data_IF_735164738880
#
_entry.id   IF_735164738880
#
_cell.length_a   1.000
_cell.length_b   1.000
_cell.length_c   1.000
_cell.angle_alpha   90.00
_cell.angle_beta   90.00
_cell.angle_gamma   90.00
#
_symmetry.space_group_name_H-M   'P 1'
#
loop_
_entity.id
_entity.type
_entity.pdbx_description
1 polymer ?
#
# COMPACT_ATOMS: atom_id res chain seq x y z
N UNK A 1 -27.02 4.75 -0.93
CA UNK A 1 -26.99 6.31 0.45
C UNK A 1 -25.64 6.59 0.65
N UNK A 2 -25.27 7.72 0.47
CA UNK A 2 -24.06 8.17 0.43
C UNK A 2 -24.20 9.28 1.52
N UNK A 3 -22.50 9.55 2.36
CA UNK A 3 -22.48 10.79 3.37
C UNK A 3 -22.31 11.62 2.61
N UNK A 4 -23.18 12.59 1.82
CA UNK A 4 -22.57 14.10 1.01
C UNK A 4 -22.40 14.67 2.12
N UNK A 5 -21.25 15.95 1.70
CA UNK A 5 -21.13 17.20 2.23
C UNK A 5 -21.93 18.21 2.16
N UNK A 6 -22.30 19.22 2.73
CA UNK A 6 -22.79 20.27 2.44
C UNK A 6 -22.32 21.54 2.76
N UNK A 7 -22.25 22.90 2.28
CA UNK A 7 -21.78 24.07 2.49
C UNK A 7 -22.42 24.37 4.14
N UNK A 8 -23.74 23.98 4.03
CA UNK A 8 -24.37 24.41 5.41
C UNK A 8 -24.74 23.45 6.68
N UNK A 9 -23.65 22.62 6.19
CA UNK A 9 -23.87 20.96 7.37
C UNK A 9 -23.58 21.31 8.50
N UNK A 10 -24.52 20.69 9.27
CA UNK A 10 -24.15 21.24 10.78
C UNK A 10 -23.96 19.77 11.81
N UNK A 11 -23.34 19.87 12.80
CA UNK A 11 -23.07 18.53 13.39
C UNK A 11 -24.32 17.63 13.19
N UNK A 12 -25.59 18.12 13.92
CA UNK A 12 -26.75 17.78 14.27
C UNK A 12 -27.06 17.17 12.80
N UNK A 13 -27.14 17.93 11.45
CA UNK A 13 -27.48 17.28 10.13
C UNK A 13 -26.52 16.17 10.30
N UNK A 14 -25.34 16.32 9.88
CA UNK A 14 -24.30 14.82 9.82
C UNK A 14 -24.56 13.89 10.71
N UNK A 15 -25.02 14.35 11.98
CA UNK A 15 -25.43 13.16 13.10
C UNK A 15 -26.83 12.13 12.55
N UNK A 16 -27.92 12.97 12.29
CA UNK A 16 -28.96 12.21 11.53
C UNK A 16 -28.40 11.15 10.52
N UNK A 17 -27.52 11.78 9.38
CA UNK A 17 -26.96 11.14 8.04
C UNK A 17 -26.32 9.77 8.79
N UNK A 18 -25.82 9.91 9.78
CA UNK A 18 -25.08 8.74 10.52
C UNK A 18 -25.89 7.52 11.12
N UNK A 19 -26.42 8.43 11.78
CA UNK A 19 -27.70 7.41 12.62
C UNK A 19 -28.81 6.71 11.76
N UNK A 20 -29.41 7.18 10.50
CA UNK A 20 -30.12 6.61 9.47
C UNK A 20 -28.79 5.68 8.70
N UNK A 21 -27.56 6.02 8.08
CA UNK A 21 -27.07 5.19 7.47
C UNK A 21 -26.82 3.64 8.39
N UNK A 22 -26.40 4.00 9.71
CA UNK A 22 -26.47 2.66 10.86
C UNK A 22 -27.47 2.19 10.68
N UNK A 23 -29.00 2.48 10.70
CA UNK A 23 -30.26 1.82 10.44
C UNK A 23 -30.38 1.56 9.56
N UNK A 24 -30.52 1.96 8.48
CA UNK A 24 -30.77 1.89 6.78
C UNK A 24 -29.49 0.90 6.15
N UNK A 25 -28.46 0.98 6.62
CA UNK A 25 -27.37 0.20 5.34
C UNK A 25 -27.13 -0.58 6.33
N UNK A 26 -26.74 -0.67 7.85
CA UNK A 26 -26.30 -1.90 8.56
C UNK A 26 -27.37 -2.46 9.48
N UNK A 27 -28.44 -1.68 8.92
CA UNK A 27 -29.63 -2.73 10.76
C UNK A 27 -29.01 -3.08 11.67
N UNK A 28 -28.19 -1.46 12.05
CA UNK A 28 -27.91 -1.37 13.62
C UNK A 28 -28.80 -0.39 14.11
N UNK A 29 -29.66 -0.66 15.45
CA UNK A 29 -30.25 0.48 15.89
C UNK A 29 -29.07 1.07 17.24
N UNK A 30 -29.31 2.43 16.42
CA UNK A 30 -27.76 3.47 17.43
C UNK A 30 -29.26 5.03 17.55
N UNK A 31 -29.05 5.10 18.97
CA UNK A 31 -29.60 6.46 19.59
C UNK A 31 -28.71 7.72 19.64
N UNK A 32 -28.82 8.41 19.68
CA UNK A 32 -28.17 9.79 19.98
C UNK A 32 -27.32 9.43 21.52
N UNK A 33 -27.90 8.94 22.67
CA UNK A 33 -27.02 8.39 23.80
C UNK A 33 -26.37 7.96 23.56
N UNK A 34 -25.97 6.87 22.46
CA UNK A 34 -25.12 5.99 21.81
C UNK A 34 -23.49 6.62 21.26
N UNK A 35 -23.88 8.04 21.18
CA UNK A 35 -23.00 8.71 20.66
C UNK A 35 -22.24 10.11 21.66
N UNK A 36 -21.04 9.77 21.61
CA UNK A 36 -20.12 10.86 22.28
C UNK A 36 -20.15 12.22 21.62
N UNK A 37 -20.07 12.23 20.10
CA UNK A 37 -19.78 13.22 19.39
C UNK A 37 -20.01 12.57 17.51
N UNK A 38 -19.89 13.20 16.97
CA UNK A 38 -19.74 12.92 15.53
C UNK A 38 -19.12 14.34 14.66
N UNK A 39 -18.23 14.15 13.85
CA UNK A 39 -17.63 15.49 13.02
C UNK A 39 -16.57 14.89 11.69
N UNK A 40 -16.97 15.97 11.23
CA UNK A 40 -15.68 15.71 9.69
C UNK A 40 -14.33 15.96 10.51
N UNK A 41 -13.56 15.41 9.43
CA UNK A 41 -12.23 15.35 9.38
C UNK A 41 -11.06 16.34 8.38
N UNK A 42 -10.78 17.44 9.12
CA UNK A 42 -9.96 18.08 7.78
C UNK A 42 -10.48 19.75 7.77
N UNK A 43 -10.15 20.28 6.95
CA UNK A 43 -10.61 21.23 6.10
C UNK A 43 -11.02 21.30 5.02
N UNK A 44 -12.84 21.81 5.23
CA UNK A 44 -13.52 21.84 3.56
C UNK A 44 -12.82 22.43 2.44
N UNK A 45 -12.83 21.22 1.62
CA UNK A 45 -12.14 22.15 0.45
C UNK A 45 -12.96 22.37 -0.37
N UNK A 46 -12.77 23.78 -1.19
CA UNK A 46 -13.64 24.24 -1.93
C UNK A 46 -13.98 23.64 -3.49
N UNK A 47 -12.65 23.25 -3.58
CA UNK A 47 -12.97 22.21 -5.56
C UNK A 47 -12.80 20.59 -5.22
N UNK A 48 -13.29 20.00 -4.15
CA UNK A 48 -13.13 18.49 -4.56
C UNK A 48 -14.64 17.96 -4.00
N UNK A 49 -14.93 17.06 -5.31
CA UNK A 49 -16.55 16.52 -5.41
C UNK A 49 -16.59 15.23 -4.20
N UNK A 50 -15.23 14.99 -3.18
CA UNK A 50 -15.18 14.08 -2.43
C UNK A 50 -15.37 14.82 -1.14
N UNK A 51 -16.43 14.18 -0.08
CA UNK A 51 -16.72 14.63 0.97
C UNK A 51 -15.63 14.27 1.95
N UNK A 52 -15.65 15.32 2.76
CA UNK A 52 -14.69 14.69 3.98
C UNK A 52 -15.13 13.10 4.90
N UNK A 53 -14.55 12.72 5.36
CA UNK A 53 -14.65 11.38 6.50
C UNK A 53 -14.93 12.01 7.17
N UNK A 54 -16.11 11.28 7.88
CA UNK A 54 -16.80 11.43 9.32
C UNK A 54 -15.96 10.47 9.90
N UNK A 55 -16.11 10.80 11.28
CA UNK A 55 -15.61 10.51 12.62
C UNK A 55 -17.16 10.52 13.62
N UNK A 56 -17.26 9.03 14.09
CA UNK A 56 -18.57 9.19 15.19
C UNK A 56 -17.04 8.55 16.02
N UNK A 57 -17.47 8.92 17.72
CA UNK A 57 -16.94 8.76 18.92
C UNK A 57 -18.53 8.16 20.00
N UNK A 58 -18.08 6.50 20.08
CA UNK A 58 -19.49 5.50 20.46
C UNK A 58 -19.81 5.65 22.02
N UNK A 59 -20.47 5.66 23.19
CA UNK A 59 -19.80 5.61 24.56
C UNK A 59 -19.66 3.94 24.73
N UNK A 60 -20.33 3.21 23.80
CA UNK A 60 -20.22 1.84 24.20
C UNK A 60 -19.33 1.46 23.00
N UNK A 61 -17.96 0.41 23.38
CA UNK A 61 -17.15 -0.79 22.56
C UNK A 61 -17.76 -1.79 22.12
N UNK A 62 -18.94 -2.08 22.70
CA UNK A 62 -19.95 -3.34 22.12
C UNK A 62 -20.39 -2.63 21.17
N UNK A 63 -21.24 -1.16 21.10
CA UNK A 63 -21.80 -1.01 20.01
C UNK A 63 -20.58 -0.49 18.56
N UNK A 64 -19.64 -0.06 19.15
CA UNK A 64 -18.60 -0.12 18.17
C UNK A 64 -18.48 -1.63 17.37
N UNK A 65 -18.24 -2.53 17.85
CA UNK A 65 -18.11 -3.82 17.65
C UNK A 65 -19.45 -4.88 16.98
N UNK A 66 -20.69 -3.80 17.02
CA UNK A 66 -21.27 -4.78 16.32
C UNK A 66 -21.81 -3.67 14.90
N UNK A 67 -21.85 -2.31 14.95
CA UNK A 67 -21.53 -1.53 13.51
C UNK A 67 -20.63 -1.82 12.96
N UNK A 68 -19.20 -2.34 13.14
CA UNK A 68 -18.15 -2.69 12.32
C UNK A 68 -18.01 -4.36 11.88
N UNK A 69 -18.72 -5.16 12.94
CA UNK A 69 -19.26 -6.44 11.84
C UNK A 69 -20.36 -6.69 10.99
N UNK A 70 -21.15 -5.61 11.06
CA UNK A 70 -22.28 -5.25 9.96
C UNK A 70 -21.91 -4.64 8.58
N UNK A 71 -20.74 -3.82 8.70
CA UNK A 71 -20.15 -3.43 7.18
C UNK A 71 -20.11 -4.37 6.38
N UNK A 72 -19.57 -5.32 6.49
CA UNK A 72 -20.23 -6.48 5.47
C UNK A 72 -21.34 -6.37 4.52
N UNK A 73 -22.33 -5.45 4.48
CA UNK A 73 -23.59 -5.04 4.44
C UNK A 73 -23.55 -4.31 3.34
N UNK A 74 -22.21 -3.24 3.38
CA UNK A 74 -22.18 -1.95 2.75
C UNK A 74 -20.99 -2.76 1.02
N UNK A 75 -20.85 -4.02 1.43
CA UNK A 75 -20.08 -4.52 -0.14
C UNK A 75 -21.09 -3.88 -1.28
N UNK A 76 -20.55 -3.17 -2.29
CA UNK A 76 -21.06 -2.90 -3.19
C UNK A 76 -21.05 -1.29 -3.45
N UNK A 77 -22.08 -0.97 -2.19
CA UNK A 77 -21.86 0.60 -1.66
C UNK A 77 -20.85 1.31 -1.62
N UNK A 78 -20.41 2.51 -2.06
CA UNK A 78 -19.27 3.02 -2.07
C UNK A 78 -19.25 3.81 -0.67
N UNK A 79 -19.43 3.22 0.62
CA UNK A 79 -19.13 3.67 1.94
C UNK A 79 -18.30 2.72 2.29
N UNK A 80 -17.34 3.25 3.00
CA UNK A 80 -16.47 2.33 3.72
C UNK A 80 -16.38 2.67 4.88
N UNK A 81 -16.41 2.07 6.21
CA UNK A 81 -16.58 2.25 7.70
C UNK A 81 -15.49 1.42 8.28
N UNK A 82 -14.74 2.22 8.95
CA UNK A 82 -13.29 1.39 9.12
C UNK A 82 -12.87 2.33 10.92
N UNK A 83 -12.15 1.29 12.03
CA UNK A 83 -11.51 2.16 12.90
C UNK A 83 -10.49 3.05 12.75
N UNK A 84 -10.51 3.87 13.68
CA UNK A 84 -9.93 4.95 13.49
C UNK A 84 -8.82 4.09 14.64
N UNK A 85 -7.49 4.11 13.98
CA UNK A 85 -6.26 3.56 14.76
C UNK A 85 -5.40 5.05 14.81
N UNK A 86 -4.11 4.23 15.84
CA UNK A 86 -3.37 5.43 15.63
C UNK A 86 -1.78 5.45 15.20
N UNK A 87 -1.25 5.92 14.74
CA UNK A 87 -0.15 6.29 14.16
C UNK A 87 0.84 4.88 14.09
N UNK A 88 1.13 4.18 15.34
CA UNK A 88 1.90 2.89 15.30
C UNK A 88 0.76 1.95 14.69
N UNK A 89 -0.29 1.41 15.26
CA UNK A 89 -1.10 0.47 14.85
C UNK A 89 -1.32 0.78 13.04
N UNK A 90 -1.33 2.44 12.75
CA UNK A 90 -1.74 2.43 10.91
C UNK A 90 -0.03 1.79 10.36
N UNK A 91 0.65 1.65 11.15
CA UNK A 91 2.32 1.56 10.00
C UNK A 91 2.11 0.12 10.39
N UNK A 92 1.65 -0.19 11.60
CA UNK A 92 1.56 -1.83 11.22
C UNK A 92 0.86 -2.86 10.59
N UNK A 93 -0.26 -2.24 10.12
CA UNK A 93 -1.30 -2.61 9.30
C UNK A 93 -0.94 -2.32 7.74
N UNK A 94 -0.32 -1.13 7.60
CA UNK A 94 0.81 -1.27 5.75
C UNK A 94 1.27 -1.96 5.79
N UNK A 95 2.41 -2.84 6.83
CA UNK A 95 3.35 -3.46 6.83
C UNK A 95 2.34 -4.91 6.78
N UNK A 96 1.54 -5.35 7.43
CA UNK A 96 0.59 -6.45 7.65
C UNK A 96 0.05 -6.48 5.96
N UNK A 97 -0.53 -5.50 5.42
CA UNK A 97 -1.16 -5.43 4.19
C UNK A 97 -0.01 -5.99 3.31
N UNK A 98 1.31 -5.16 3.22
CA UNK A 98 2.14 -5.82 1.93
C UNK A 98 2.61 -7.37 2.33
N UNK A 99 2.96 -8.17 3.70
CA UNK A 99 2.96 -9.35 4.14
C UNK A 99 1.55 -10.22 3.11
N UNK A 100 0.55 -9.70 3.69
CA UNK A 100 -0.64 -10.48 2.96
C UNK A 100 -0.75 -10.58 1.46
N UNK A 101 -0.73 -9.22 0.88
CA UNK A 101 -0.41 -9.27 -0.97
C UNK A 101 1.08 -10.18 -1.07
N UNK A 102 1.75 -10.12 -0.41
CA UNK A 102 2.83 -11.08 -0.93
C UNK A 102 2.53 -12.70 -0.95
N UNK A 103 2.05 -13.11 0.28
CA UNK A 103 1.42 -13.90 0.72
C UNK A 103 0.07 -14.66 -0.42
N UNK A 104 -0.98 -14.04 -0.73
CA UNK A 104 -1.67 -14.37 -1.85
C UNK A 104 -1.05 -14.51 -3.11
N UNK A 105 -0.03 -13.84 -3.67
CA UNK A 105 0.62 -13.74 -5.10
C UNK A 105 1.62 -15.67 -4.74
N UNK A 106 1.67 -15.77 -3.91
CA UNK A 106 2.35 -16.83 -3.85
C UNK A 106 1.17 -18.16 -3.75
N UNK A 107 0.28 -17.83 -3.51
CA UNK A 107 -1.33 -18.72 -3.71
C UNK A 107 -1.46 -19.02 -2.15
N UNK A 108 -1.12 -18.62 -1.51
CA UNK A 108 -1.21 -18.71 0.11
C UNK A 108 -2.63 -18.05 0.27
N UNK A 109 -3.58 -18.83 1.16
CA UNK A 109 -4.74 -18.30 2.25
C UNK A 109 -4.51 -17.32 3.02
N UNK A 110 -4.63 -16.22 3.01
CA UNK A 110 -4.49 -15.19 3.83
C UNK A 110 -5.54 -14.43 4.18
N UNK A 111 -5.65 -13.90 5.71
CA UNK A 111 -6.51 -13.02 6.04
C UNK A 111 -6.08 -11.92 7.17
N UNK A 112 -6.48 -10.74 6.49
CA UNK A 112 -5.75 -9.63 7.95
C UNK A 112 -7.29 -9.97 9.61
N UNK A 113 -6.79 -9.96 10.46
CA UNK A 113 -7.39 -10.52 11.59
C UNK A 113 -6.75 -9.45 12.98
N UNK A 114 -7.47 -8.36 13.44
CA UNK A 114 -6.43 -8.16 14.36
C UNK A 114 -5.63 -7.23 14.20
N UNK A 115 -4.47 -7.67 14.97
CA UNK A 115 -3.35 -7.07 14.97
C UNK A 115 -2.48 -8.57 14.01
N UNK A 116 -2.76 -9.35 13.39
CA UNK A 116 -2.32 -10.38 12.53
C UNK A 116 -2.48 -11.05 11.76
N UNK A 117 -2.11 -12.04 10.93
CA UNK A 117 -2.88 -12.44 9.71
C UNK A 117 -3.25 -13.98 9.78
N UNK A 118 -4.35 -14.63 9.62
CA UNK A 118 -4.90 -15.93 9.97
C UNK A 118 -3.98 -16.13 8.32
N UNK A 119 -3.32 -17.40 7.90
CA UNK A 119 -2.78 -18.01 7.15
C UNK A 119 -3.22 -19.26 7.31
N UNK A 120 -3.94 -19.63 6.38
CA UNK A 120 -3.81 -21.03 5.74
C UNK A 120 -4.71 -21.75 7.26
N UNK A 121 -5.77 -21.10 7.99
CA UNK A 121 -6.46 -21.25 8.95
C UNK A 121 -5.36 -21.14 10.54
N UNK A 122 -4.04 -20.58 10.16
CA UNK A 122 -3.88 -20.46 11.36
C UNK A 122 -2.95 -18.59 11.96
N UNK A 123 -3.77 -18.10 12.79
CA UNK A 123 -3.46 -17.57 13.61
C UNK A 123 -1.87 -16.93 13.80
N UNK A 124 -1.61 -15.79 12.93
CA UNK A 124 0.26 -15.86 13.54
C UNK A 124 0.36 -14.09 13.78
N UNK A 125 0.72 -13.82 14.87
CA UNK A 125 0.82 -12.04 15.42
C UNK A 125 1.63 -11.49 14.51
N UNK A 126 1.65 -9.89 14.25
CA UNK A 126 2.48 -9.15 13.93
C UNK A 126 4.08 -9.66 14.49
N UNK A 127 4.39 -9.75 15.06
CA UNK A 127 5.59 -9.10 15.92
C UNK A 127 6.04 -10.55 15.47
N UNK A 128 5.55 -11.97 14.95
CA UNK A 128 6.28 -13.13 14.59
C UNK A 128 6.35 -13.02 13.08
N UNK A 129 5.42 -12.69 12.23
CA UNK A 129 4.92 -12.00 11.17
C UNK A 129 6.51 -11.00 10.94
N UNK A 130 7.06 -10.33 11.17
CA UNK A 130 7.74 -9.08 11.04
C UNK A 130 9.34 -10.01 11.19
N UNK A 131 9.57 -10.72 12.41
CA UNK A 131 10.24 -11.78 12.55
C UNK A 131 11.17 -12.50 11.34
N UNK A 132 10.24 -13.32 11.24
CA UNK A 132 10.22 -13.93 9.52
C UNK A 132 10.26 -13.20 8.60
N UNK A 133 9.74 -12.22 8.04
CA UNK A 133 9.69 -11.41 7.16
C UNK A 133 11.14 -10.77 6.84
N UNK A 134 11.72 -10.30 7.97
CA UNK A 134 13.11 -9.41 8.14
C UNK A 134 14.04 -10.15 8.08
N UNK A 135 14.04 -11.71 8.12
CA UNK A 135 14.55 -12.71 8.16
C UNK A 135 14.88 -13.02 6.48
N UNK A 136 13.72 -12.77 5.85
CA UNK A 136 13.65 -13.36 4.59
C UNK A 136 14.10 -12.20 3.51
N UNK A 137 13.58 -10.83 4.26
CA UNK A 137 14.45 -9.39 3.42
C UNK A 137 15.88 -9.42 3.24
N UNK A 138 16.29 -10.12 4.41
CA UNK A 138 17.86 -9.96 5.04
C UNK A 138 18.29 -11.41 4.07
N UNK A 139 17.60 -12.09 3.49
CA UNK A 139 18.16 -13.16 3.18
C UNK A 139 18.20 -12.75 1.89
N UNK A 140 17.24 -12.21 0.92
CA UNK A 140 17.36 -11.92 -0.36
C UNK A 140 17.89 -11.05 -0.21
N UNK A 141 18.58 -9.60 0.32
CA UNK A 141 19.34 -8.61 -0.09
C UNK A 141 20.94 -9.35 -0.10
N UNK A 142 21.31 -10.07 0.96
CA UNK A 142 22.59 -11.39 1.22
C UNK A 142 22.10 -11.88 -0.08
N UNK A 143 21.37 -12.45 -0.86
CA UNK A 143 21.80 -13.22 -2.14
C UNK A 143 22.01 -12.27 -3.38
N UNK A 144 21.02 -11.18 -3.34
CA UNK A 144 21.81 -10.27 -4.56
C UNK A 144 22.76 -9.79 -4.40
N UNK A 145 23.32 -9.59 -3.41
CA UNK A 145 24.65 -8.90 -2.91
C UNK A 145 25.74 -10.10 -3.52
N UNK A 146 25.71 -11.46 -3.31
CA UNK A 146 26.43 -12.07 -3.53
C UNK A 146 26.15 -12.58 -5.28
N UNK A 147 24.97 -12.72 -5.67
CA UNK A 147 25.26 -12.65 -7.09
C UNK A 147 25.83 -11.88 -7.81
N UNK A 148 25.53 -10.27 -7.46
CA UNK A 148 26.62 -9.59 -7.89
C UNK A 148 28.29 -9.19 -7.41
N UNK A 149 28.66 -10.07 -6.58
CA UNK A 149 29.96 -9.83 -6.05
C UNK A 149 30.59 -11.05 -7.37
N UNK A 150 30.04 -12.18 -7.38
CA UNK A 150 30.44 -13.17 -8.52
C UNK A 150 30.22 -12.36 -10.22
N UNK A 151 29.31 -11.47 -10.05
CA UNK A 151 29.25 -11.09 -11.73
C UNK A 151 30.71 -10.31 -11.86
N UNK A 152 30.81 -9.28 -10.66
CA UNK A 152 31.87 -8.33 -10.98
C UNK A 152 33.18 -9.29 -10.94
N UNK A 153 33.51 -10.47 -10.08
CA UNK A 153 34.23 -11.27 -10.31
C UNK A 153 34.92 -12.22 -11.60
N UNK A 154 33.47 -12.42 -12.54
CA UNK A 154 33.60 -12.88 -13.81
C UNK A 154 34.10 -11.66 -14.32
N UNK A 155 33.32 -10.79 -14.15
CA UNK A 155 33.72 -9.34 -15.48
C UNK A 155 35.14 -9.23 -15.52
N UNK A 156 35.91 -9.23 -14.02
CA UNK A 156 37.12 -8.81 -13.34
C UNK A 156 38.23 -10.00 -14.45
N UNK A 157 37.89 -11.21 -14.37
CA UNK A 157 39.06 -12.39 -14.94
C UNK A 157 38.32 -12.04 -16.59
N UNK A 158 37.68 -12.13 -17.16
CA UNK A 158 37.29 -11.61 -18.66
C UNK A 158 38.29 -10.95 -18.80
N UNK A 159 38.05 -9.52 -18.65
CA UNK A 159 39.39 -8.71 -18.26
C UNK A 159 40.04 -8.70 -18.90
N UNK A 160 40.80 -8.90 -17.50
CA UNK A 160 42.22 -9.39 -17.48
C UNK A 160 42.61 -11.26 -18.37
N UNK A 161 41.68 -11.69 -18.67
CA UNK A 161 42.14 -12.68 -20.00
C UNK A 161 42.13 -12.11 -21.36
N UNK A 162 40.97 -11.01 -21.51
CA UNK A 162 41.59 -9.98 -22.60
C UNK A 162 42.68 -9.14 -22.88
N UNK A 163 42.88 -8.63 -21.64
CA UNK A 163 44.48 -7.83 -21.56
C UNK A 163 45.91 -8.96 -22.26
N UNK A 164 45.83 -10.27 -21.92
CA UNK A 164 46.73 -11.47 -21.65
C UNK A 164 47.08 -11.54 -23.49
N UNK A 165 45.86 -11.69 -24.07
CA UNK A 165 46.03 -12.24 -25.71
C UNK A 165 45.92 -10.83 -26.14
N UNK A 166 45.79 -10.19 -25.84
CA UNK A 166 46.48 -8.54 -27.10
C UNK A 166 47.69 -8.06 -26.86
N UNK A 167 48.21 -9.26 -26.97
CA UNK A 167 50.05 -8.57 -27.73
C UNK A 167 49.86 -9.39 -29.25
N UNK A 168 49.46 -8.99 -29.88
CA UNK A 168 49.86 -9.05 -31.61
C UNK A 168 48.63 -8.57 -32.65
N UNK A 169 48.99 -7.16 -32.84
CA UNK A 169 48.66 -6.49 -34.45
C UNK A 169 49.44 -5.26 -34.40
N UNK A 170 50.45 -4.91 -33.78
CA UNK A 170 50.60 -3.26 -34.92
C UNK A 170 50.80 -3.37 -36.10
N UNK A 171 50.68 -2.76 -37.06
CA UNK A 171 51.00 -2.33 -38.31
C UNK A 171 50.03 -2.42 -39.42
N UNK A 172 49.14 -1.72 -39.93
CA UNK A 172 49.20 -1.14 -41.33
C UNK A 172 49.02 0.02 -41.39
N UNK A 173 50.03 1.05 -41.75
CA UNK A 173 49.88 2.23 -43.02
C UNK A 173 49.11 2.51 -43.45
N UNK A 174 48.78 3.24 -44.17
CA UNK A 174 48.41 4.24 -45.97
C UNK A 174 46.83 4.57 -45.92
N UNK A 175 46.41 5.39 -46.87
CA UNK A 175 46.95 6.71 -47.25
C UNK A 175 46.43 7.82 -47.84
N UNK A 176 46.34 9.11 -48.06
CA UNK A 176 46.07 10.14 -48.14
C UNK A 176 45.06 9.97 -49.66
N UNK A 177 43.71 10.14 -49.83
CA UNK A 177 43.66 10.90 -50.84
C UNK A 177 42.27 11.61 -50.71
N UNK A 178 42.48 12.80 -51.64
CA UNK A 178 40.96 13.93 -51.46
C UNK A 178 40.64 13.92 -52.68
N UNK A 179 39.09 13.64 -52.63
CA UNK A 179 38.36 14.62 -53.71
C UNK A 179 37.35 15.04 -53.59
N UNK A 180 36.99 16.28 -53.99
CA UNK A 180 35.51 16.75 -53.80
C UNK A 180 34.21 16.95 -53.20
N UNK A 181 33.46 17.41 -52.88
CA UNK A 181 32.11 18.08 -52.68
C UNK A 181 31.92 18.52 -54.04
N UNK A 182 30.29 18.51 -54.50
CA UNK A 182 29.95 19.38 -54.21
C UNK A 182 28.06 19.21 -53.75
N UNK A 183 27.97 20.57 -53.56
CA UNK A 183 26.06 20.22 -52.86
C UNK A 183 24.99 19.81 -53.79
N UNK A 184 23.81 19.80 -53.40
CA UNK A 184 22.54 20.12 -54.11
C UNK A 184 21.50 20.36 -52.99
N UNK A 185 21.20 21.15 -53.31
CA UNK A 185 19.97 22.01 -52.68
C UNK A 185 18.21 20.92 -53.40
N UNK A 186 17.29 20.43 -52.52
CA UNK A 186 16.02 20.87 -52.89
C UNK A 186 15.41 20.73 -51.46
#
# INVERSE_FOLDING_TARGET
>A
MFIDETSDESNESLQVKILSLCKDALDVEVDIKDLNYVNRLGKQKRNTEKPRPAVMSLVSNIMKKKILFSTAKLKGANIFITEDYDKETQLQRKELLKIHLGMRATGQQSKLRRNGLLLNGKFIHFSELIEKYKSYSDKLELNIEDANFKQREIDENIRKKRRINGKDTSFRRGSDSAASSPANKD
#
